data_IF_121792520977
#
_entry.id   IF_121792520977
#
_cell.length_a   1.000
_cell.length_b   1.000
_cell.length_c   1.000
_cell.angle_alpha   90.00
_cell.angle_beta   90.00
_cell.angle_gamma   90.00
#
_symmetry.space_group_name_H-M   'P 1'
#
loop_
_entity.id
_entity.type
_entity.pdbx_description
1 polymer ?
#
# COMPACT_ATOMS: atom_id res chain seq x y z
N UNK A 1 20.44 -12.37 -28.63
CA UNK A 1 18.83 -11.35 -28.47
C UNK A 1 18.58 -11.86 -27.18
N UNK A 2 18.91 -12.83 -26.34
CA UNK A 2 18.54 -13.06 -25.19
C UNK A 2 19.26 -12.20 -23.74
N UNK A 3 20.12 -11.45 -24.07
CA UNK A 3 20.87 -10.46 -22.98
C UNK A 3 20.26 -8.88 -23.47
N UNK A 4 19.73 -8.81 -24.42
CA UNK A 4 19.23 -7.28 -24.84
C UNK A 4 17.67 -6.86 -24.31
N UNK A 5 17.33 -8.30 -23.78
CA UNK A 5 15.92 -8.27 -24.09
C UNK A 5 15.66 -8.86 -22.20
N UNK A 6 16.64 -9.08 -21.43
CA UNK A 6 17.07 -8.91 -20.41
C UNK A 6 17.51 -7.46 -19.84
N UNK A 7 18.38 -6.91 -20.29
CA UNK A 7 18.88 -5.62 -20.17
C UNK A 7 17.28 -4.59 -19.72
N UNK A 8 16.35 -4.76 -20.85
CA UNK A 8 15.23 -4.59 -20.55
C UNK A 8 13.81 -4.67 -19.53
N UNK A 9 13.84 -6.00 -19.20
CA UNK A 9 13.37 -6.25 -17.91
C UNK A 9 13.42 -5.85 -16.53
N UNK A 10 15.35 -5.62 -16.48
CA UNK A 10 16.09 -4.73 -15.35
C UNK A 10 15.78 -3.32 -15.38
N UNK A 11 15.31 -2.78 -16.65
CA UNK A 11 15.35 -0.95 -16.44
C UNK A 11 13.81 -1.05 -16.46
N UNK A 12 13.01 -2.15 -16.47
CA UNK A 12 11.94 -1.62 -15.94
C UNK A 12 11.54 -1.34 -14.68
N UNK A 13 12.08 -1.88 -14.19
CA UNK A 13 12.46 -2.25 -12.59
C UNK A 13 12.86 -0.57 -11.84
N UNK A 14 13.65 -0.34 -12.48
CA UNK A 14 14.20 1.12 -12.14
C UNK A 14 13.88 2.44 -12.15
N UNK A 15 12.57 2.51 -12.70
CA UNK A 15 12.09 4.11 -13.52
C UNK A 15 10.72 4.44 -12.48
N UNK A 16 10.40 3.36 -11.57
CA UNK A 16 8.66 3.90 -11.45
C UNK A 16 8.66 3.09 -9.76
N UNK A 17 8.48 4.18 -9.01
CA UNK A 17 8.68 3.20 -7.44
C UNK A 17 10.15 3.29 -6.49
N UNK A 18 9.89 4.66 -6.09
CA UNK A 18 11.23 4.24 -4.87
C UNK A 18 11.44 3.14 -3.72
N UNK A 19 11.64 2.50 -4.40
CA UNK A 19 12.18 0.75 -3.77
C UNK A 19 12.86 1.27 -2.59
N UNK A 20 11.68 1.59 -1.13
CA UNK A 20 12.21 1.46 -0.14
C UNK A 20 11.90 -0.11 0.16
N UNK A 21 13.32 -0.80 0.41
CA UNK A 21 13.78 -2.28 1.25
C UNK A 21 13.32 -1.95 2.02
N UNK A 22 12.05 -2.15 2.55
CA UNK A 22 11.51 -2.37 4.15
C UNK A 22 12.15 -3.87 4.41
N UNK A 23 12.91 -4.29 5.73
CA UNK A 23 13.23 -5.04 6.17
C UNK A 23 12.01 -5.62 6.64
N UNK A 24 11.78 -7.19 5.87
CA UNK A 24 10.75 -8.28 6.69
C UNK A 24 11.00 -8.63 8.08
N UNK A 25 10.12 -7.72 8.52
CA UNK A 25 10.24 -8.25 10.21
C UNK A 25 8.89 -8.80 10.25
N UNK A 26 8.97 -10.56 10.87
CA UNK A 26 7.49 -10.70 11.24
C UNK A 26 6.92 -10.06 12.13
N UNK A 27 6.21 -9.33 12.19
CA UNK A 27 5.25 -9.29 13.36
C UNK A 27 4.58 -7.62 13.53
N UNK A 28 5.11 -7.09 12.64
CA UNK A 28 4.40 -5.21 12.88
C UNK A 28 3.74 -4.81 11.77
N UNK A 29 2.88 -3.75 12.07
CA UNK A 29 2.21 -2.92 11.13
C UNK A 29 2.99 -2.18 10.22
N UNK A 30 3.38 -2.59 8.81
CA UNK A 30 4.20 -1.33 8.22
C UNK A 30 3.40 -0.88 6.88
N UNK A 31 4.31 0.64 6.79
CA UNK A 31 3.85 0.80 5.30
C UNK A 31 4.56 -0.16 4.38
N UNK A 32 4.41 -0.35 3.34
CA UNK A 32 5.52 -0.89 2.15
C UNK A 32 6.28 -0.12 1.05
N UNK A 33 5.26 0.54 0.31
CA UNK A 33 5.48 1.48 -0.97
C UNK A 33 4.82 2.74 -0.54
N UNK A 34 5.47 3.90 -1.11
CA UNK A 34 5.10 5.31 -1.54
C UNK A 34 5.68 5.70 -2.60
N UNK A 35 4.60 6.76 -3.03
CA UNK A 35 5.15 7.60 -4.54
C UNK A 35 5.11 9.03 -4.31
N UNK A 36 5.92 10.07 -4.79
CA UNK A 36 5.66 11.49 -4.62
C UNK A 36 4.22 11.46 -5.15
N UNK A 37 3.65 10.88 -6.32
CA UNK A 37 2.54 11.47 -6.72
C UNK A 37 1.22 11.34 -5.78
N UNK A 38 1.30 10.84 -4.76
CA UNK A 38 0.82 10.76 -3.68
C UNK A 38 0.33 12.23 -3.22
N UNK A 39 1.11 13.42 -3.26
CA UNK A 39 0.78 14.89 -3.01
C UNK A 39 -0.08 15.37 -4.03
N UNK A 40 -0.31 14.76 -5.23
CA UNK A 40 -1.24 15.02 -6.21
C UNK A 40 -2.88 14.87 -6.18
N UNK A 41 -2.93 13.85 -5.45
CA UNK A 41 -4.52 13.13 -4.98
C UNK A 41 -4.96 13.98 -4.19
N UNK A 42 -6.20 14.14 -4.67
CA UNK A 42 -7.45 15.45 -3.96
C UNK A 42 -8.60 14.88 -3.78
N UNK A 43 -9.05 13.92 -4.80
CA UNK A 43 -10.16 13.05 -4.48
C UNK A 43 -10.03 11.88 -4.60
N UNK A 44 -10.79 11.25 -3.95
CA UNK A 44 -10.36 9.51 -3.43
C UNK A 44 -11.92 8.83 -3.53
N UNK A 45 -11.53 8.37 -4.33
CA UNK A 45 -12.91 7.13 -4.40
C UNK A 45 -12.96 5.36 -3.35
N UNK A 46 -13.59 5.47 -2.84
CA UNK A 46 -13.58 4.25 -1.79
C UNK A 46 -13.92 3.07 -2.60
N UNK A 47 -13.09 1.95 -3.17
CA UNK A 47 -13.28 0.48 -4.01
C UNK A 47 -14.04 0.12 -3.10
N UNK A 48 -14.83 -1.23 -3.58
CA UNK A 48 -15.45 -2.35 -2.97
C UNK A 48 -14.34 -3.18 -2.38
N UNK A 49 -13.85 -3.62 -1.05
CA UNK A 49 -13.02 -4.17 -0.44
C UNK A 49 -12.81 -5.73 -1.25
N UNK A 50 -11.63 -6.36 -1.48
CA UNK A 50 -11.34 -7.95 -1.47
C UNK A 50 -11.21 -8.19 0.05
N UNK A 51 -12.70 -8.92 0.58
CA UNK A 51 -13.22 -9.29 1.28
C UNK A 51 -14.33 -10.54 1.55
N UNK A 52 -13.63 -12.02 2.24
CA UNK A 52 -14.05 -12.78 2.32
C UNK A 52 -14.76 -13.20 3.69
N UNK A 53 -15.78 -12.46 4.72
CA UNK A 53 -15.77 -12.18 5.69
C UNK A 53 -16.27 -13.80 6.16
N UNK A 54 -15.77 -14.17 7.65
CA UNK A 54 -16.57 -14.92 8.42
C UNK A 54 -17.87 -14.74 9.10
N UNK A 55 -18.64 -15.73 9.21
CA UNK A 55 -19.86 -15.57 10.08
C UNK A 55 -19.98 -14.70 10.96
N UNK A 56 -18.87 -14.46 11.94
CA UNK A 56 -18.47 -13.06 13.33
C UNK A 56 -17.89 -12.09 12.77
N UNK A 57 -17.55 -11.70 11.42
CA UNK A 57 -16.82 -10.47 10.63
C UNK A 57 -18.06 -9.53 10.38
N UNK A 58 -17.54 -8.60 10.38
CA UNK A 58 -18.27 -7.70 9.31
C UNK A 58 -18.32 -7.93 7.83
N UNK A 59 -19.95 -7.31 7.54
CA UNK A 59 -20.07 -7.72 5.71
C UNK A 59 -19.28 -6.93 5.12
N UNK A 60 -19.01 -7.19 3.63
CA UNK A 60 -18.45 -6.40 2.74
C UNK A 60 -18.97 -4.66 2.77
N UNK A 61 -20.46 -5.10 2.77
CA UNK A 61 -20.86 -3.20 3.08
C UNK A 61 -20.45 -2.52 3.92
N UNK A 62 -20.91 -3.30 5.15
CA UNK A 62 -20.26 -2.67 6.24
C UNK A 62 -18.48 -2.41 6.71
N UNK A 63 -18.03 -3.27 5.88
CA UNK A 63 -16.11 -2.98 5.98
C UNK A 63 -16.20 -1.49 4.70
N UNK A 64 -17.35 -1.45 3.90
CA UNK A 64 -16.85 -0.62 2.90
C UNK A 64 -17.07 0.96 3.49
N UNK A 65 -18.21 0.61 4.49
CA UNK A 65 -18.95 2.21 4.98
C UNK A 65 -17.93 2.23 5.71
N UNK A 66 -17.36 1.27 6.72
CA UNK A 66 -16.30 2.11 7.40
C UNK A 66 -15.31 2.60 7.07
N UNK A 67 -14.56 2.01 5.92
CA UNK A 67 -13.81 2.68 5.18
C UNK A 67 -13.92 4.16 4.99
N UNK A 68 -15.09 4.58 4.00
CA UNK A 68 -15.65 6.14 4.23
C UNK A 68 -15.79 6.62 5.20
N UNK A 69 -16.62 6.24 6.63
CA UNK A 69 -16.78 7.22 7.52
C UNK A 69 -15.37 7.59 8.28
N UNK A 70 -14.69 6.66 8.52
CA UNK A 70 -12.96 6.98 8.30
C UNK A 70 -12.24 7.97 7.87
N UNK A 71 -12.29 7.39 6.41
CA UNK A 71 -11.94 8.42 5.98
C UNK A 71 -12.60 9.92 5.66
N UNK A 72 -13.77 10.47 6.02
CA UNK A 72 -14.09 11.67 6.27
C UNK A 72 -14.18 12.23 7.64
N UNK A 73 -14.17 10.85 8.46
CA UNK A 73 -13.74 11.29 9.94
C UNK A 73 -12.37 11.90 10.41
N UNK A 74 -11.15 11.07 9.41
CA UNK A 74 -9.66 11.33 9.42
C UNK A 74 -9.69 13.15 8.78
N UNK A 75 -10.55 13.49 7.77
CA UNK A 75 -10.34 14.49 7.03
C UNK A 75 -10.78 15.85 7.40
N UNK A 76 -10.25 16.01 8.97
CA UNK A 76 -10.71 17.32 9.80
C UNK A 76 -10.93 18.84 9.37
N UNK A 77 -9.86 18.60 8.25
CA UNK A 77 -9.10 20.07 7.65
C UNK A 77 -9.48 19.74 6.07
N UNK A 78 -10.99 19.28 5.79
CA UNK A 78 -11.54 19.30 4.50
C UNK A 78 -10.43 19.35 3.59
N UNK A 79 -9.35 18.68 3.64
CA UNK A 79 -8.49 18.73 2.44
C UNK A 79 -8.12 17.77 1.60
N UNK A 80 -9.17 16.86 1.74
CA UNK A 80 -9.85 15.79 0.39
C UNK A 80 -11.35 15.52 0.60
N UNK A 81 -11.60 15.00 -0.99
CA UNK A 81 -12.74 14.78 -1.08
C UNK A 81 -13.19 13.10 -0.86
N UNK A 82 -13.84 12.50 -0.50
CA UNK A 82 -14.23 10.94 -0.95
C UNK A 82 -15.13 10.57 -1.15
N UNK A 83 -15.30 10.02 -2.24
CA UNK A 83 -16.97 9.25 -2.70
C UNK A 83 -17.21 7.89 -2.25
N UNK A 84 -17.92 7.64 -1.88
CA UNK A 84 -18.46 5.97 -0.92
C UNK A 84 -18.66 5.31 -2.39
N UNK A 85 -18.17 3.95 -2.47
CA UNK A 85 -18.96 3.13 -3.11
C UNK A 85 -19.75 2.99 -3.96
N UNK A 86 -20.52 2.79 -3.17
CA UNK A 86 -22.25 3.15 -3.29
C UNK A 86 -23.08 4.58 -4.04
N UNK A 87 -22.32 5.34 -3.93
CA UNK A 87 -22.42 6.70 -4.55
C UNK A 87 -21.17 6.73 -6.12
N UNK A 88 -20.52 6.03 -5.54
CA UNK A 88 -20.00 5.98 -7.45
C UNK A 88 -20.64 5.08 -8.43
N UNK A 89 -21.42 3.84 -7.78
CA UNK A 89 -22.06 2.76 -8.32
C UNK A 89 -23.58 3.25 -8.78
N UNK A 90 -24.58 3.92 -7.95
CA UNK A 90 -25.19 4.96 -8.10
C UNK A 90 -25.00 6.09 -9.88
N UNK A 91 -24.07 6.80 -9.28
CA UNK A 91 -23.36 8.11 -10.32
C UNK A 91 -22.97 7.17 -11.74
N UNK A 92 -22.36 6.24 -12.09
CA UNK A 92 -22.20 5.41 -12.95
C UNK A 92 -23.85 4.39 -13.56
N UNK A 93 -24.78 4.25 -12.62
CA UNK A 93 -25.84 3.75 -13.20
C UNK A 93 -26.34 5.09 -13.67
N UNK A 94 -26.31 6.08 -13.22
CA UNK A 94 -27.48 7.12 -13.49
C UNK A 94 -27.10 7.68 -15.13
N UNK A 95 -25.61 7.58 -15.19
CA UNK A 95 -24.98 8.43 -16.11
C UNK A 95 -25.00 7.25 -17.30
N UNK A 96 -24.66 5.96 -17.08
CA UNK A 96 -24.78 5.27 -18.29
C UNK A 96 -25.16 4.31 -18.34
N UNK A 97 -26.65 4.09 -17.19
CA UNK A 97 -27.82 2.49 -17.12
C UNK A 97 -26.85 1.72 -17.08
N UNK A 98 -25.96 1.10 -16.22
CA UNK A 98 -25.22 -0.12 -15.90
C UNK A 98 -25.04 0.00 -14.27
N UNK A 99 -25.89 -1.26 -14.00
CA UNK A 99 -26.08 -1.69 -12.80
C UNK A 99 -24.66 -2.42 -12.37
N UNK A 100 -23.71 -1.61 -11.71
CA UNK A 100 -22.52 -2.11 -11.46
C UNK A 100 -22.58 -3.57 -10.02
N UNK A 101 -23.75 -3.70 -9.84
CA UNK A 101 -24.29 -4.11 -8.75
C UNK A 101 -24.84 -5.82 -8.79
N UNK A 102 -25.35 -5.45 -10.16
CA UNK A 102 -25.68 -7.06 -11.39
C UNK A 102 -24.66 -7.56 -11.72
N UNK A 103 -23.77 -6.88 -12.07
CA UNK A 103 -22.47 -7.65 -12.48
C UNK A 103 -21.68 -8.83 -11.80
N UNK A 104 -20.96 -9.60 -12.61
CA UNK A 104 -20.19 -10.46 -12.17
C UNK A 104 -18.71 -9.52 -11.17
N UNK A 105 -18.57 -9.99 -10.39
CA UNK A 105 -17.39 -9.58 -9.69
C UNK A 105 -15.75 -9.45 -10.77
N UNK A 106 -15.62 -9.84 -11.65
CA UNK A 106 -14.50 -9.54 -12.57
C UNK A 106 -15.09 -8.54 -13.65
N UNK A 107 -16.40 -8.40 -14.01
CA UNK A 107 -16.89 -7.35 -15.03
C UNK A 107 -17.11 -6.19 -14.50
N UNK A 108 -17.45 -6.35 -12.74
CA UNK A 108 -17.55 -4.81 -11.82
C UNK A 108 -16.57 -4.70 -11.71
N UNK A 109 -15.22 -4.83 -11.40
CA UNK A 109 -13.66 -4.35 -10.89
C UNK A 109 -13.00 -4.13 -12.28
N UNK A 110 -13.46 -4.66 -13.45
CA UNK A 110 -12.94 -3.91 -14.71
C UNK A 110 -13.26 -2.60 -15.02
N UNK A 111 -15.06 -3.10 -14.99
CA UNK A 111 -15.99 -1.28 -15.09
C UNK A 111 -15.41 -0.32 -14.47
N UNK A 112 -15.14 -0.63 -13.44
CA UNK A 112 -14.53 0.11 -12.08
C UNK A 112 -13.33 0.64 -12.55
N UNK A 113 -12.66 -0.08 -12.50
CA UNK A 113 -11.17 0.69 -13.06
C UNK A 113 -11.11 1.70 -14.15
N UNK A 114 -11.99 0.84 -15.32
CA UNK A 114 -12.12 2.23 -16.31
C UNK A 114 -12.52 3.59 -16.12
N UNK A 115 -14.04 3.32 -15.18
CA UNK A 115 -14.60 4.47 -15.08
C UNK A 115 -13.74 5.52 -13.39
N UNK A 116 -13.55 5.11 -12.72
CA UNK A 116 -12.72 5.43 -11.46
C UNK A 116 -12.31 6.74 -11.47
N UNK A 117 -11.46 7.30 -12.60
CA UNK A 117 -10.76 7.71 -13.13
C UNK A 117 -11.46 9.67 -13.53
N UNK A 118 -12.41 9.01 -13.87
CA UNK A 118 -13.81 10.44 -13.89
C UNK A 118 -14.31 10.86 -13.00
N UNK A 119 -14.11 10.18 -11.82
CA UNK A 119 -14.90 10.66 -10.07
C UNK A 119 -13.53 11.22 -9.33
N UNK A 120 -12.54 10.63 -9.54
CA UNK A 120 -11.49 11.08 -8.37
C UNK A 120 -9.93 10.84 -8.83
N UNK A 121 -9.20 11.47 -8.28
CA UNK A 121 -7.51 11.19 -8.84
C UNK A 121 -7.18 9.84 -7.86
N UNK A 122 -7.36 9.44 -7.39
CA UNK A 122 -6.77 8.43 -7.06
C UNK A 122 -8.24 7.61 -6.53
N UNK A 123 -7.94 6.18 -5.92
CA UNK A 123 -8.68 5.30 -5.30
C UNK A 123 -8.43 4.24 -4.70
N UNK A 124 -9.04 3.84 -2.93
CA UNK A 124 -8.69 3.20 -1.86
C UNK A 124 -9.29 1.71 -2.47
N UNK A 125 -8.17 1.11 -2.34
CA UNK A 125 -8.30 -0.38 -2.34
C UNK A 125 -8.12 -1.09 -0.77
N UNK A 126 -9.09 -1.81 -0.16
CA UNK A 126 -9.40 -2.31 0.85
C UNK A 126 -8.87 -4.13 0.65
N UNK A 127 -8.24 -4.76 0.86
CA UNK A 127 -7.65 -6.48 0.83
C UNK A 127 -7.77 -6.83 2.14
N UNK A 128 -8.66 -7.76 2.46
CA UNK A 128 -8.57 -8.25 4.00
C UNK A 128 -8.19 -9.94 3.62
N UNK A 129 -7.02 -10.55 4.23
CA UNK A 129 -6.46 -11.94 4.05
C UNK A 129 -6.62 -12.44 5.33
N UNK A 130 -7.39 -13.62 5.41
CA UNK A 130 -8.07 -14.60 6.66
C UNK A 130 -7.07 -15.76 6.89
N UNK A 131 -5.83 -15.54 7.03
CA UNK A 131 -4.98 -16.90 7.31
C UNK A 131 -5.24 -16.95 8.76
N UNK A 132 -3.82 -17.41 9.28
CA UNK A 132 -3.17 -17.51 10.93
C UNK A 132 -3.17 -16.39 11.71
N UNK A 133 -3.55 -15.25 10.79
CA UNK A 133 -3.82 -13.74 11.79
C UNK A 133 -4.35 -12.73 10.34
N UNK A 134 -5.72 -11.86 11.00
CA UNK A 134 -6.10 -10.80 10.44
C UNK A 134 -5.06 -10.07 9.73
N UNK A 135 -4.97 -10.01 8.15
CA UNK A 135 -4.04 -9.28 7.76
C UNK A 135 -4.81 -8.33 6.88
N UNK A 136 -4.88 -6.73 6.79
CA UNK A 136 -5.05 -5.96 6.05
C UNK A 136 -4.03 -5.05 5.33
N UNK A 137 -4.70 -4.96 3.95
CA UNK A 137 -4.02 -4.17 3.16
C UNK A 137 -4.87 -3.11 2.73
N UNK A 138 -4.47 -1.96 2.68
CA UNK A 138 -4.64 -0.56 2.18
C UNK A 138 -4.10 0.14 0.58
N UNK A 139 -4.81 0.13 -0.57
CA UNK A 139 -3.47 0.76 -1.31
C UNK A 139 -4.25 1.91 -1.90
N UNK A 140 -3.89 2.98 -2.08
CA UNK A 140 -3.95 4.31 -3.16
C UNK A 140 -3.19 3.97 -3.99
N UNK A 141 -4.82 4.39 -5.47
CA UNK A 141 -4.02 3.86 -6.84
C UNK A 141 -4.31 4.90 -7.42
N UNK A 142 -3.16 5.05 -8.13
CA UNK A 142 -3.71 6.40 -8.92
C UNK A 142 -4.70 5.91 -10.14
N UNK A 143 -6.05 7.10 -10.56
CA UNK A 143 -6.82 6.68 -11.00
C UNK A 143 -6.71 6.09 -12.07
N UNK A 144 -5.53 6.83 -13.01
CA UNK A 144 -5.63 6.84 -14.26
C UNK A 144 -4.41 5.73 -14.70
N UNK A 145 -3.14 6.04 -14.40
CA UNK A 145 -2.49 4.88 -14.27
C UNK A 145 -2.32 3.68 -13.86
N UNK A 146 -3.27 3.07 -12.67
CA UNK A 146 -3.05 2.23 -11.69
C UNK A 146 -2.26 1.85 -10.87
N UNK A 147 -1.38 2.58 -10.71
CA UNK A 147 -0.39 2.44 -10.29
C UNK A 147 -0.04 3.15 -8.85
N UNK A 148 0.21 2.16 -8.11
CA UNK A 148 -0.08 1.87 -6.22
C UNK A 148 0.43 3.53 -5.65
N UNK A 149 0.11 4.18 -5.58
CA UNK A 149 0.37 5.59 -4.92
C UNK A 149 1.32 5.58 -3.26
N UNK A 150 0.45 3.87 -2.50
CA UNK A 150 0.94 4.04 -1.54
C UNK A 150 0.21 2.69 -0.98
N UNK A 151 0.96 2.31 -0.02
CA UNK A 151 0.45 0.61 0.39
C UNK A 151 0.48 0.58 1.88
N UNK A 152 -0.05 0.24 2.64
CA UNK A 152 -0.25 0.18 3.95
C UNK A 152 -0.69 -1.14 4.44
N UNK A 153 -0.42 -1.93 5.30
CA UNK A 153 -0.37 -3.08 6.04
C UNK A 153 -0.54 -3.27 7.26
N UNK A 154 -1.95 -3.89 7.74
CA UNK A 154 -1.72 -4.00 9.37
C UNK A 154 -2.07 -5.41 9.37
N UNK A 155 -1.74 -5.76 10.42
CA UNK A 155 -1.55 -7.32 10.94
C UNK A 155 -2.05 -6.68 12.68
N UNK A 156 -2.96 -7.69 12.47
CA UNK A 156 -3.91 -7.67 13.58
C UNK A 156 -3.47 -8.43 14.83
N UNK A 157 -3.51 -8.42 16.14
CA UNK A 157 -3.08 -9.71 17.13
C UNK A 157 -3.51 -10.67 17.13
N UNK A 158 -3.30 -11.89 17.42
CA UNK A 158 -3.68 -13.21 16.94
C UNK A 158 -5.23 -13.32 17.63
N UNK A 159 -5.11 -12.72 18.48
CA UNK A 159 -6.15 -13.19 19.83
C UNK A 159 -7.07 -11.98 19.83
N UNK A 160 -7.27 -11.20 19.53
CA UNK A 160 -8.08 -10.00 18.78
C UNK A 160 -9.60 -10.45 18.41
N UNK A 161 -10.50 -10.13 19.27
CA UNK A 161 -11.88 -10.47 18.38
C UNK A 161 -11.79 -9.59 17.17
N UNK A 162 -12.51 -10.38 15.51
CA UNK A 162 -12.68 -9.85 14.47
C UNK A 162 -14.19 -9.37 14.62
N UNK A 163 -14.01 -8.03 15.06
CA UNK A 163 -15.50 -7.09 15.43
C UNK A 163 -15.57 -6.15 14.65
N UNK A 164 -16.59 -5.00 14.48
CA UNK A 164 -16.46 -4.15 13.71
C UNK A 164 -15.67 -3.02 14.31
N UNK A 165 -15.43 -3.38 15.78
CA UNK A 165 -14.38 -2.32 15.99
C UNK A 165 -13.16 -2.82 15.79
N UNK A 166 -12.28 -3.84 15.91
CA UNK A 166 -10.86 -3.92 14.84
C UNK A 166 -11.07 -3.53 13.84
N UNK A 167 -12.16 -3.57 12.74
CA UNK A 167 -11.89 -3.45 11.46
C UNK A 167 -12.12 -1.90 11.27
N UNK A 168 -12.82 -0.91 12.56
CA UNK A 168 -12.57 0.29 12.86
C UNK A 168 -11.60 0.87 12.91
N UNK A 169 -10.97 0.47 14.02
CA UNK A 169 -9.50 0.49 14.48
C UNK A 169 -8.61 0.86 13.51
N UNK A 170 -8.36 -0.56 12.26
CA UNK A 170 -7.20 -0.82 11.64
C UNK A 170 -7.59 0.39 10.59
N UNK A 171 -8.98 0.90 10.01
CA UNK A 171 -9.36 1.80 8.93
C UNK A 171 -8.88 3.27 9.82
N UNK A 172 -9.24 3.64 10.72
CA UNK A 172 -8.68 4.35 12.09
C UNK A 172 -7.03 4.61 11.24
N UNK A 173 -5.82 3.66 11.94
CA UNK A 173 -4.92 3.59 11.43
C UNK A 173 -4.32 4.18 10.39
N UNK A 174 -4.85 3.52 9.46
CA UNK A 174 -4.50 3.86 7.99
C UNK A 174 -4.95 5.35 7.46
N UNK A 175 -5.56 5.61 7.64
CA UNK A 175 -5.84 7.01 7.49
C UNK A 175 -4.96 8.57 8.14
N UNK A 176 -4.83 7.84 9.74
CA UNK A 176 -3.92 8.81 10.07
C UNK A 176 -2.43 8.22 9.30
N UNK A 177 -2.05 6.77 9.05
CA UNK A 177 -0.91 6.90 8.80
C UNK A 177 -0.34 7.72 7.79
N UNK A 178 -1.29 7.29 7.00
CA UNK A 178 -1.43 7.74 5.55
C UNK A 178 -1.27 10.02 5.57
N UNK A 179 -1.86 10.13 6.17
CA UNK A 179 -1.95 11.54 6.81
C UNK A 179 -0.62 12.25 7.11
N UNK A 180 0.16 11.48 8.34
CA UNK A 180 1.17 11.37 8.12
C UNK A 180 2.15 11.07 7.52
N UNK A 181 2.15 10.30 6.52
CA UNK A 181 3.36 9.67 5.26
C UNK A 181 3.12 11.37 4.50
N UNK A 182 1.91 11.84 4.31
CA UNK A 182 1.95 13.12 3.57
C UNK A 182 2.82 14.21 3.67
N UNK A 183 2.51 14.55 5.18
CA UNK A 183 3.99 15.53 5.70
C UNK A 183 4.93 14.89 5.23
N UNK A 184 5.11 14.10 5.74
CA UNK A 184 6.95 13.47 5.44
C UNK A 184 7.26 13.48 3.89
N UNK A 185 6.34 13.09 2.89
CA UNK A 185 6.73 12.99 1.68
C UNK A 185 6.95 14.87 1.40
N UNK A 186 5.59 15.38 1.64
CA UNK A 186 6.21 17.12 1.04
C UNK A 186 7.12 17.32 1.61
N UNK A 187 7.82 16.85 2.82
CA UNK A 187 9.26 17.77 3.10
C UNK A 187 10.11 16.90 2.46
N UNK A 188 10.32 15.29 2.26
CA UNK A 188 11.31 14.97 1.17
C UNK A 188 11.93 15.41 0.14
N UNK A 189 10.53 15.54 -0.66
CA UNK A 189 9.88 16.28 -1.97
C UNK A 189 10.77 17.41 -1.92
N UNK A 190 10.05 18.45 -1.41
CA UNK A 190 11.42 19.96 -1.34
C UNK A 190 12.54 19.48 -0.72
N UNK A 191 13.28 18.97 -0.16
CA UNK A 191 14.57 18.50 0.38
C UNK A 191 15.28 17.70 -1.10
N UNK A 192 14.77 17.30 -1.69
CA UNK A 192 15.12 16.76 -3.12
C UNK A 192 15.19 17.45 -4.20
N UNK A 193 13.87 18.68 -4.58
CA UNK A 193 14.01 19.62 -5.15
C UNK A 193 14.99 20.38 -4.90
N UNK A 194 15.31 20.92 -3.69
CA UNK A 194 16.50 21.98 -3.50
C UNK A 194 17.79 21.13 -3.55
N UNK A 195 18.04 20.16 -3.21
CA UNK A 195 19.33 19.26 -3.28
C UNK A 195 19.36 19.71 -5.56
N UNK A 196 18.17 19.05 -5.82
CA UNK A 196 18.68 19.58 -7.30
C UNK A 196 18.93 20.62 -7.82
N UNK A 197 18.17 21.58 -7.21
CA UNK A 197 18.98 22.79 -7.30
C UNK A 197 20.28 23.09 -7.31
N UNK A 198 20.82 22.81 -6.30
CA UNK A 198 22.39 22.99 -5.63
C UNK A 198 23.54 22.36 -6.60
N UNK A 199 22.59 20.98 -7.06
CA UNK A 199 24.12 20.19 -7.26
C UNK A 199 24.22 19.60 -9.24
N UNK A 200 22.17 20.30 -9.62
CA UNK A 200 22.00 19.61 -10.64
C UNK A 200 21.61 18.22 -11.08
N UNK A 201 20.33 18.29 -11.80
CA UNK A 201 19.89 16.74 -11.58
C UNK A 201 20.31 15.41 -11.77
N UNK A 202 21.59 16.06 -12.76
CA UNK A 202 23.08 14.53 -13.14
C UNK A 202 23.72 14.45 -11.44
N UNK A 203 23.81 15.29 -11.27
CA UNK A 203 24.92 14.53 -10.16
C UNK A 203 23.60 14.45 -8.82
N UNK A 204 22.59 14.87 -8.83
CA UNK A 204 21.53 14.02 -7.66
C UNK A 204 21.21 13.02 -8.09
N UNK A 205 21.10 12.36 -9.21
CA UNK A 205 20.91 11.14 -9.65
C UNK A 205 22.31 10.03 -9.25
N UNK A 206 23.27 10.68 -9.44
CA UNK A 206 25.01 9.90 -8.98
C UNK A 206 24.52 9.90 -7.58
N UNK A 207 24.93 10.75 -6.86
CA UNK A 207 24.78 11.05 -5.44
C UNK A 207 23.19 10.11 -4.86
N UNK A 208 22.35 9.14 -5.40
CA UNK A 208 21.48 8.98 -4.88
C UNK A 208 21.77 7.71 -5.39
N UNK A 209 22.11 7.26 -6.20
CA UNK A 209 22.96 5.97 -6.68
C UNK A 209 23.78 5.38 -5.56
N UNK A 210 24.91 6.38 -5.26
CA UNK A 210 26.28 6.31 -4.24
C UNK A 210 25.51 6.10 -2.77
N UNK A 211 24.46 6.92 -2.18
CA UNK A 211 23.83 6.50 -0.93
C UNK A 211 23.02 5.16 -0.93
N UNK A 212 22.13 5.05 -1.87
CA UNK A 212 21.37 3.58 -2.18
C UNK A 212 22.54 2.63 -1.57
N UNK A 213 23.52 2.58 -2.72
CA UNK A 213 24.89 1.69 -2.65
C UNK A 213 25.33 1.66 -1.07
N UNK A 214 25.86 2.77 -0.46
CA UNK A 214 26.38 2.96 0.77
C UNK A 214 25.46 2.13 2.24
N UNK A 215 23.96 2.18 2.01
CA UNK A 215 22.93 1.64 2.18
C UNK A 215 22.89 0.17 2.64
N UNK A 216 22.86 -0.30 1.26
CA UNK A 216 23.06 -1.85 1.36
C UNK A 216 23.94 -2.08 1.47
N UNK A 217 25.22 -1.64 1.18
CA UNK A 217 26.66 -2.26 1.92
C UNK A 217 26.62 -2.70 3.12
N UNK A 218 26.06 -0.98 4.17
CA UNK A 218 26.13 -1.78 5.98
C UNK A 218 24.78 -2.60 5.94
N UNK A 219 23.72 -2.93 5.05
CA UNK A 219 22.45 -3.61 5.67
C UNK A 219 23.24 -5.15 5.62
N UNK A 220 24.07 -5.29 4.54
CA UNK A 220 24.86 -6.68 4.01
C UNK A 220 25.78 -6.96 5.36
N UNK A 221 26.48 -5.73 5.61
CA UNK A 221 27.89 -6.22 6.90
C UNK A 221 26.38 -5.99 8.12
N UNK A 222 25.64 -5.76 8.52
CA UNK A 222 24.80 -5.82 9.06
C UNK A 222 23.75 -7.39 9.69
N UNK A 223 23.60 -7.43 8.56
CA UNK A 223 22.90 -8.88 7.75
C UNK A 223 24.26 -10.05 8.73
N UNK A 224 25.15 -9.55 7.97
CA UNK A 224 26.73 -10.82 8.27
C UNK A 224 26.59 -10.82 9.43
N UNK A 225 26.65 -9.77 10.38
CA UNK A 225 27.05 -9.41 11.55
C UNK A 225 25.67 -10.42 12.39
N UNK A 226 24.70 -10.74 12.05
CA UNK A 226 23.55 -11.19 12.53
C UNK A 226 23.55 -12.71 12.07
N UNK A 227 24.44 -13.13 11.16
CA UNK A 227 24.66 -14.46 11.14
C UNK A 227 25.62 -14.87 11.97
N UNK A 228 26.51 -14.40 12.35
CA UNK A 228 27.74 -14.72 12.94
C UNK A 228 27.39 -14.64 14.71
N UNK A 229 26.52 -14.19 14.90
CA UNK A 229 25.81 -13.73 16.57
C UNK A 229 25.02 -14.91 16.42
N UNK A 230 24.28 -15.40 15.54
CA UNK A 230 23.35 -16.78 16.23
C UNK A 230 24.11 -17.40 16.66
N UNK A 231 23.66 -18.20 17.58
CA UNK A 231 24.25 -19.52 18.76
C UNK A 231 23.39 -20.69 17.68
N UNK A 232 24.65 -21.51 17.16
CA UNK A 232 23.48 -22.61 15.81
C UNK A 232 23.01 -23.50 16.98
N UNK A 233 21.20 -23.19 16.86
CA UNK A 233 20.20 -24.17 17.49
C UNK A 233 20.34 -25.08 16.55
N UNK A 234 21.07 -25.68 16.39
CA UNK A 234 21.99 -27.14 15.62
C UNK A 234 21.97 -27.97 16.41
N UNK A 235 21.06 -28.78 17.39
CA UNK A 235 21.12 -29.63 18.35
C UNK A 235 20.90 -30.76 17.27
N UNK A 236 21.34 -31.43 16.29
CA UNK A 236 21.25 -32.57 16.26
C UNK A 236 21.00 -33.88 17.14
N UNK A 237 20.44 -33.96 16.63
CA UNK A 237 19.85 -35.64 17.05
C UNK A 237 20.77 -36.77 16.32
N UNK A 238 21.72 -37.78 17.09
CA UNK A 238 21.13 -38.98 16.90
C UNK A 238 22.52 -39.31 15.79
N UNK A 239 23.40 -39.61 16.50
CA UNK A 239 24.40 -40.25 15.58
C UNK A 239 24.65 -42.21 16.95
N UNK A 240 23.92 -43.27 16.65
CA UNK A 240 24.32 -43.89 17.51
C UNK A 240 25.04 -44.75 17.05
N UNK A 241 26.39 -45.82 17.57
CA UNK A 241 26.62 -46.44 18.04
C UNK A 241 27.57 -47.03 19.19
N UNK A 242 27.43 -48.39 19.54
CA UNK A 242 27.73 -49.29 20.92
C UNK A 242 27.60 -48.05 21.65
#
# INVERSE_FOLDING_TARGET
MKKIMQLLTVLCVMVMGTQFAFAWEVGSSKETVYSYDMLNAKSFVIGNPQFSPNDEEPTVEELTKMIYDQAVKANKKQQFSYMSYQDFCRTVNQKEHIDIYRLGRHKALELFKERVKDYGDAYIVCTVSNDTRLNVFFDVVDSKSHEVLYSYRKLAPKTAPRDEKLYTEICRDFFNAYSDKLKVVAKEKKEEDELIMKMGKENYEKYKKEKLAKQKAQEIEENDLDRYLRPDHRVGRGWGNE
#
